data_IF_128821954702
#
_entry.id   IF_128821954702
#
_cell.length_a   1.000
_cell.length_b   1.000
_cell.length_c   1.000
_cell.angle_alpha   90.00
_cell.angle_beta   90.00
_cell.angle_gamma   90.00
#
_symmetry.space_group_name_H-M   'P 1'
#
loop_
_entity.id
_entity.type
_entity.pdbx_description
1 polymer ?
#
# COMPACT_ATOMS: atom_id res chain seq x y z
N UNK A 1 -2.76 32.04 -15.09
CA UNK A 1 -1.20 31.81 -13.77
C UNK A 1 -2.68 30.75 -12.95
N UNK A 2 -3.29 29.98 -12.78
CA UNK A 2 -3.65 29.39 -12.40
C UNK A 2 -3.34 27.60 -12.94
N UNK A 3 -3.02 27.29 -14.06
CA UNK A 3 -2.79 26.20 -15.17
C UNK A 3 -1.68 25.86 -14.62
N UNK A 4 -0.48 26.33 -15.09
CA UNK A 4 0.99 26.09 -14.55
C UNK A 4 0.95 25.69 -12.75
N UNK A 5 0.08 26.11 -11.96
CA UNK A 5 0.42 25.77 -10.91
C UNK A 5 -0.55 24.58 -10.40
N UNK A 6 -1.68 24.24 -10.62
CA UNK A 6 -2.48 23.07 -11.20
C UNK A 6 -1.13 22.01 -11.81
N UNK A 7 -0.40 21.84 -12.65
CA UNK A 7 0.50 20.86 -13.45
C UNK A 7 1.43 20.70 -12.60
N UNK A 8 2.23 21.62 -11.92
CA UNK A 8 3.05 21.81 -10.88
C UNK A 8 2.63 20.96 -9.41
N UNK A 9 1.90 21.31 -8.97
CA UNK A 9 0.67 20.27 -8.12
C UNK A 9 0.32 18.71 -8.03
N UNK A 10 -0.02 18.76 -9.47
CA UNK A 10 -0.41 17.28 -9.96
C UNK A 10 1.50 16.54 -9.96
N UNK A 11 2.31 17.09 -10.52
CA UNK A 11 3.43 16.62 -10.27
C UNK A 11 4.18 16.39 -9.33
N UNK A 12 4.05 17.22 -8.22
CA UNK A 12 4.80 16.83 -6.68
C UNK A 12 3.24 15.96 -6.01
N UNK A 13 2.43 15.98 -6.06
CA UNK A 13 1.33 14.63 -5.68
C UNK A 13 1.76 13.25 -6.87
N UNK A 14 2.21 13.07 -7.88
CA UNK A 14 2.81 11.85 -8.25
C UNK A 14 4.17 11.45 -7.63
N UNK A 15 4.95 12.35 -7.36
CA UNK A 15 6.11 12.18 -6.60
C UNK A 15 5.72 11.64 -5.16
N UNK A 16 4.96 12.01 -4.81
CA UNK A 16 4.39 11.84 -3.49
C UNK A 16 3.91 10.33 -3.09
N UNK A 17 2.96 9.92 -4.10
CA UNK A 17 2.30 8.45 -4.38
C UNK A 17 3.55 7.51 -4.83
N UNK A 18 4.80 7.80 -5.73
CA UNK A 18 5.97 7.02 -5.68
C UNK A 18 6.75 6.93 -4.34
N UNK A 19 7.22 7.65 -3.67
CA UNK A 19 7.50 7.84 -2.44
C UNK A 19 6.54 6.95 -1.32
N UNK A 20 5.52 7.10 -1.02
CA UNK A 20 4.53 6.32 -0.38
C UNK A 20 4.30 4.97 -1.02
N UNK A 21 4.43 4.91 -2.13
CA UNK A 21 4.23 3.34 -2.90
C UNK A 21 5.24 2.76 -2.08
N UNK A 22 7.02 3.31 -2.22
CA UNK A 22 8.24 2.55 -1.87
C UNK A 22 7.80 2.51 -0.31
N UNK A 23 7.97 3.13 0.37
CA UNK A 23 7.34 3.04 1.60
C UNK A 23 6.27 1.75 2.12
N UNK A 24 5.12 1.72 1.19
CA UNK A 24 3.96 0.84 1.64
C UNK A 24 5.13 -0.53 1.51
N UNK A 25 5.66 -0.81 0.06
CA UNK A 25 6.52 -1.79 -0.48
C UNK A 25 7.35 -2.41 0.85
N UNK A 26 8.24 -0.94 1.46
CA UNK A 26 8.87 -1.42 2.68
C UNK A 26 8.45 -1.90 3.65
N UNK A 27 7.37 -1.49 4.47
CA UNK A 27 6.65 -1.88 5.63
C UNK A 27 5.62 -2.73 5.29
N UNK A 28 5.35 -3.63 4.08
CA UNK A 28 5.04 -4.57 3.50
C UNK A 28 6.32 -6.20 3.49
N UNK A 29 6.98 -5.68 3.60
CA UNK A 29 8.34 -6.78 3.96
C UNK A 29 8.25 -6.79 5.59
N UNK A 30 7.72 -6.37 6.30
CA UNK A 30 7.75 -6.18 8.01
C UNK A 30 7.31 -7.30 8.26
N UNK A 31 5.96 -8.17 7.91
CA UNK A 31 5.17 -9.30 8.08
C UNK A 31 6.31 -10.54 7.49
N UNK A 32 7.65 -10.62 6.51
CA UNK A 32 8.12 -11.85 6.52
C UNK A 32 8.62 -12.17 7.99
N UNK A 33 9.13 -11.33 8.75
CA UNK A 33 9.16 -12.01 10.29
C UNK A 33 8.31 -13.38 10.39
N UNK A 34 7.24 -12.86 10.65
CA UNK A 34 5.99 -13.73 10.95
C UNK A 34 5.93 -15.06 9.99
N UNK A 35 6.24 -15.16 8.68
CA UNK A 35 6.73 -16.02 7.72
C UNK A 35 7.89 -16.75 8.50
N UNK A 36 8.72 -15.95 8.49
CA UNK A 36 9.84 -16.85 8.66
C UNK A 36 9.86 -17.49 10.22
N UNK A 37 8.85 -16.98 11.45
CA UNK A 37 9.19 -17.60 12.62
C UNK A 37 7.87 -19.19 12.24
N UNK A 38 6.93 -18.68 11.53
CA UNK A 38 6.18 -20.07 11.07
C UNK A 38 6.92 -20.81 10.26
N UNK A 39 7.61 -20.95 9.72
CA UNK A 39 8.75 -21.76 8.71
C UNK A 39 9.45 -22.62 10.16
N UNK A 40 10.22 -21.77 11.06
CA UNK A 40 10.59 -22.24 11.85
C UNK A 40 9.85 -23.43 12.73
N UNK A 41 8.95 -23.00 13.51
CA UNK A 41 7.78 -23.93 14.44
C UNK A 41 7.73 -24.95 13.29
N UNK A 42 7.38 -24.82 11.86
CA UNK A 42 7.32 -26.44 10.78
C UNK A 42 8.74 -26.98 11.10
N UNK A 43 9.63 -26.35 10.64
CA UNK A 43 10.47 -27.38 10.36
C UNK A 43 11.76 -27.72 11.46
N UNK A 44 11.41 -26.96 12.92
CA UNK A 44 12.23 -27.32 14.39
C UNK A 44 11.14 -26.91 15.18
N UNK A 45 10.22 -28.47 15.40
CA UNK A 45 9.25 -28.04 16.13
C UNK A 45 9.90 -28.30 17.77
N UNK A 46 10.98 -29.37 17.84
CA UNK A 46 11.18 -29.45 18.94
C UNK A 46 12.18 -27.92 19.82
N UNK A 47 12.57 -27.33 18.60
CA UNK A 47 13.06 -26.10 19.28
C UNK A 47 12.28 -25.48 20.82
N UNK A 48 10.90 -25.43 20.76
CA UNK A 48 9.47 -24.88 20.94
C UNK A 48 9.53 -26.05 22.16
N UNK A 49 9.28 -27.05 22.33
CA UNK A 49 9.30 -28.11 22.68
C UNK A 49 9.78 -28.28 24.16
N UNK A 50 9.48 -27.62 25.10
CA UNK A 50 9.85 -27.58 26.58
C UNK A 50 9.32 -28.75 27.30
N UNK A 51 9.09 -29.51 27.00
CA UNK A 51 8.40 -30.64 27.95
C UNK A 51 7.25 -30.67 28.18
N UNK A 52 6.11 -29.67 28.08
CA UNK A 52 5.01 -29.69 28.07
C UNK A 52 4.00 -29.36 27.24
N UNK A 53 2.99 -30.59 26.98
CA UNK A 53 2.31 -30.83 26.10
C UNK A 53 1.57 -29.59 25.69
N UNK A 54 2.23 -29.28 24.76
CA UNK A 54 1.06 -27.62 24.13
C UNK A 54 0.08 -28.08 23.58
N UNK A 55 -0.76 -27.32 24.70
CA UNK A 55 -2.58 -27.12 23.91
C UNK A 55 -2.29 -26.79 22.79
N UNK A 56 -1.36 -26.24 21.67
CA UNK A 56 -1.76 -26.30 20.12
C UNK A 56 -0.38 -27.24 19.86
N UNK A 57 -0.72 -27.90 18.63
CA UNK A 57 0.16 -28.35 17.64
C UNK A 57 1.61 -27.55 16.81
N UNK A 58 2.43 -27.68 17.75
CA UNK A 58 3.51 -26.70 16.62
C UNK A 58 3.38 -26.28 15.38
N UNK A 59 2.93 -27.35 14.69
CA UNK A 59 2.53 -27.28 13.29
C UNK A 59 1.50 -26.22 13.01
N UNK A 60 0.43 -26.53 13.40
CA UNK A 60 -0.47 -25.54 13.42
C UNK A 60 -0.61 -24.06 13.21
N UNK A 61 0.41 -23.67 14.76
CA UNK A 61 0.88 -22.38 14.94
C UNK A 61 1.26 -22.12 13.67
N UNK A 62 2.60 -22.75 13.72
CA UNK A 62 3.75 -22.06 12.33
C UNK A 62 2.58 -21.76 11.23
N UNK A 63 1.48 -23.23 10.53
CA UNK A 63 1.05 -22.32 9.51
C UNK A 63 0.13 -21.20 9.81
N UNK A 64 -0.26 -21.06 10.46
CA UNK A 64 -1.17 -19.97 11.26
C UNK A 64 -0.31 -18.57 10.83
N UNK A 65 0.82 -18.60 11.47
CA UNK A 65 1.54 -17.39 10.85
C UNK A 65 2.38 -17.55 9.68
N UNK A 66 2.72 -18.65 8.44
CA UNK A 66 2.92 -17.97 7.44
C UNK A 66 1.94 -17.78 6.72
N UNK A 67 0.49 -18.40 6.96
CA UNK A 67 -0.65 -17.89 6.25
C UNK A 67 -1.03 -16.42 6.60
N UNK A 68 -0.99 -16.42 7.68
CA UNK A 68 -1.29 -14.56 8.04
C UNK A 68 -0.04 -13.64 7.74
N UNK A 69 0.87 -14.35 8.16
CA UNK A 69 2.20 -13.27 7.31
C UNK A 69 1.80 -13.11 5.88
N UNK A 70 2.02 -14.53 4.97
CA UNK A 70 2.38 -14.07 3.51
C UNK A 70 0.83 -13.43 3.24
N UNK A 71 0.00 -13.18 3.71
CA UNK A 71 -1.38 -12.52 3.56
C UNK A 71 -1.17 -11.38 3.33
N UNK A 72 -0.65 -11.12 4.02
CA UNK A 72 -0.21 -9.69 4.78
C UNK A 72 0.47 -8.69 3.93
N UNK A 73 1.90 -10.33 3.25
CA UNK A 73 2.98 -9.46 2.60
C UNK A 73 2.47 -9.11 1.13
N UNK A 74 1.46 -10.09 0.65
CA UNK A 74 0.97 -9.88 -0.84
C UNK A 74 -0.10 -8.79 -0.47
N UNK A 75 -0.70 -8.61 0.33
CA UNK A 75 -1.94 -7.11 0.07
C UNK A 75 -1.14 -6.26 0.36
N UNK A 76 -0.21 -6.06 1.16
CA UNK A 76 0.76 -5.07 1.10
C UNK A 76 1.72 -4.19 -0.16
N UNK A 77 2.17 -5.49 -1.02
CA UNK A 77 2.95 -5.06 -2.46
C UNK A 77 1.43 -4.55 -3.17
N UNK A 78 0.55 -5.60 -3.31
CA UNK A 78 -0.75 -5.29 -4.16
C UNK A 78 -1.17 -3.93 -3.84
N UNK A 79 -1.28 -3.59 -2.56
CA UNK A 79 -1.50 -2.04 -2.30
C UNK A 79 -0.18 -0.82 -2.95
N UNK A 80 0.93 -1.56 -2.77
CA UNK A 80 1.89 -0.77 -2.87
C UNK A 80 2.04 -0.83 -4.26
N UNK A 81 1.58 -1.60 -5.27
CA UNK A 81 1.21 -1.10 -6.70
C UNK A 81 0.64 -0.41 -6.89
N UNK A 82 -0.62 -0.53 -6.50
CA UNK A 82 -2.04 0.19 -6.58
C UNK A 82 -1.38 2.02 -6.20
N UNK A 83 -0.84 1.85 -5.75
CA UNK A 83 -0.37 3.33 -5.33
C UNK A 83 0.47 3.81 -6.20
N UNK A 84 1.31 3.20 -6.84
CA UNK A 84 2.16 3.76 -7.60
C UNK A 84 1.89 3.41 -9.19
N UNK A 85 0.64 2.66 -9.92
CA UNK A 85 0.21 3.24 -10.81
C UNK A 85 -0.90 4.25 -10.55
N UNK A 86 -1.89 4.88 -9.39
CA UNK A 86 -1.99 5.66 -9.23
C UNK A 86 -1.45 6.99 -9.24
N UNK A 87 0.19 6.67 -8.87
CA UNK A 87 0.74 7.87 -9.11
C UNK A 87 0.94 8.02 -10.31
N UNK A 88 1.38 7.26 -11.77
CA UNK A 88 1.95 7.00 -12.79
C UNK A 88 0.41 7.65 -13.74
N UNK A 89 -0.83 7.35 -13.19
CA UNK A 89 -2.06 7.87 -14.00
C UNK A 89 -2.01 9.35 -13.73
N UNK A 90 -2.16 9.92 -12.52
CA UNK A 90 -1.42 10.90 -12.18
C UNK A 90 -0.45 11.68 -12.97
N UNK A 91 0.32 11.13 -13.15
CA UNK A 91 1.10 12.28 -13.50
C UNK A 91 1.55 12.12 -15.62
N UNK A 92 0.45 11.32 -16.49
CA UNK A 92 -0.16 10.86 -17.14
C UNK A 92 -1.91 11.53 -17.51
N UNK A 93 -2.00 12.53 -16.44
CA UNK A 93 -2.98 12.63 -16.69
C UNK A 93 -4.57 11.90 -17.54
N UNK A 94 -4.47 10.65 -17.09
CA UNK A 94 -5.34 9.42 -17.46
C UNK A 94 -5.85 9.00 -16.01
N UNK A 95 -7.42 8.50 -16.53
CA UNK A 95 -8.38 7.89 -15.68
C UNK A 95 -8.38 8.91 -14.50
N UNK A 96 -9.25 9.93 -14.26
CA UNK A 96 -9.63 10.86 -13.27
C UNK A 96 -10.14 10.12 -12.20
N UNK A 97 -11.28 9.16 -12.54
CA UNK A 97 -11.73 7.91 -11.51
C UNK A 97 -10.66 7.34 -10.56
N UNK A 98 -9.69 6.42 -11.69
CA UNK A 98 -8.91 5.84 -11.00
C UNK A 98 -7.74 6.45 -10.13
N UNK A 99 -7.62 7.43 -10.01
CA UNK A 99 -6.93 8.19 -9.35
C UNK A 99 -7.39 8.86 -8.20
N UNK A 100 -8.76 9.26 -8.10
CA UNK A 100 -9.67 9.38 -6.72
C UNK A 100 -10.04 7.96 -5.97
N UNK A 101 -10.45 6.57 -6.69
CA UNK A 101 -10.55 5.41 -5.73
C UNK A 101 -8.80 5.76 -5.47
N UNK A 102 -7.76 5.71 -6.04
CA UNK A 102 -6.07 4.93 -5.63
C UNK A 102 -6.41 6.23 -3.61
N UNK A 103 -6.46 7.47 -4.33
CA UNK A 103 -6.85 8.59 -3.27
C UNK A 103 -7.42 8.09 -1.59
N UNK A 104 -8.35 7.57 -2.17
CA UNK A 104 -9.61 7.09 -1.37
C UNK A 104 -8.84 5.88 -0.43
N UNK A 105 -8.24 4.80 -1.03
CA UNK A 105 -7.03 3.32 -0.47
C UNK A 105 -6.11 4.34 0.27
N UNK A 106 -5.37 4.66 -0.73
CA UNK A 106 -4.29 5.50 0.16
C UNK A 106 -4.72 5.98 1.74
N UNK A 107 -5.81 6.76 2.11
CA UNK A 107 -6.42 7.06 3.18
C UNK A 107 -6.70 5.92 4.07
N UNK A 108 -6.80 5.06 4.07
CA UNK A 108 -6.88 3.71 4.76
C UNK A 108 -5.56 3.66 5.39
N UNK A 109 -4.08 3.91 4.83
CA UNK A 109 -2.98 3.36 6.00
C UNK A 109 -2.90 5.12 6.62
N UNK A 110 -3.16 5.35 7.71
CA UNK A 110 -2.48 6.29 8.63
C UNK A 110 -1.52 6.47 9.37
N UNK A 111 -0.70 7.21 9.65
CA UNK A 111 -1.26 8.38 9.16
C UNK A 111 -0.65 9.48 7.74
N UNK A 112 0.11 8.44 7.48
CA UNK A 112 1.02 9.29 6.03
C UNK A 112 -0.10 9.06 4.57
N UNK A 113 -0.50 7.86 4.33
CA UNK A 113 -1.71 7.51 3.79
C UNK A 113 -2.59 8.33 3.69
N UNK A 114 -3.14 8.95 5.05
CA UNK A 114 -4.38 9.96 5.07
C UNK A 114 -4.07 10.78 4.57
N UNK A 115 -2.92 11.90 4.61
CA UNK A 115 -2.68 12.73 4.79
C UNK A 115 -2.57 13.03 2.60
N UNK A 116 -1.90 12.26 2.13
CA UNK A 116 -1.52 12.25 0.92
C UNK A 116 -2.98 11.87 0.32
N UNK A 117 -3.84 11.36 0.81
CA UNK A 117 -4.95 10.45 -0.22
C UNK A 117 -6.38 11.82 -0.23
N UNK A 118 -5.81 12.79 1.41
CA UNK A 118 -6.84 13.73 1.49
C UNK A 118 -6.22 14.98 0.34
N UNK A 119 -5.34 15.05 0.72
CA UNK A 119 -4.87 16.18 -0.28
C UNK A 119 -4.90 16.13 -1.84
N UNK A 120 -4.85 14.51 -2.28
CA UNK A 120 -5.00 13.76 -3.59
C UNK A 120 -6.11 14.44 -4.57
N UNK A 121 -7.21 14.29 -3.09
CA UNK A 121 -8.74 14.47 -3.32
C UNK A 121 -8.86 15.88 -3.29
N UNK A 122 -8.35 16.43 -2.59
CA UNK A 122 -8.77 17.97 -2.69
C UNK A 122 -8.29 18.62 -4.49
N UNK A 123 -7.16 18.04 -4.74
CA UNK A 123 -7.00 18.50 -5.45
C UNK A 123 -7.37 18.04 -6.92
N UNK A 124 -7.86 16.74 -6.92
CA UNK A 124 -8.54 16.57 -8.01
C UNK A 124 -9.84 16.97 -8.37
N UNK A 125 -10.28 17.29 -7.24
CA UNK A 125 -12.03 17.80 -6.81
C UNK A 125 -12.12 19.79 -7.47
N UNK A 126 -10.84 19.98 -7.86
CA UNK A 126 -11.11 21.24 -8.13
C UNK A 126 -11.28 21.32 -9.60
N UNK A 127 -12.16 22.31 -9.97
CA UNK A 127 -12.78 22.07 -11.94
C UNK A 127 -11.39 22.90 -12.71
N UNK A 128 -10.65 23.28 -12.07
CA UNK A 128 -9.52 23.31 -13.02
C UNK A 128 -8.92 22.18 -13.81
N UNK A 129 -8.58 21.32 -12.68
CA UNK A 129 -7.64 20.11 -12.84
C UNK A 129 -8.80 19.30 -13.66
N UNK A 130 -10.25 18.77 -13.71
CA UNK A 130 -11.07 17.90 -14.01
C UNK A 130 -10.69 18.16 -15.85
N UNK A 131 -11.13 19.57 -15.82
CA UNK A 131 -10.61 19.99 -17.53
C UNK A 131 -8.82 19.78 -17.71
N UNK A 132 -8.51 19.50 -17.35
CA UNK A 132 -7.07 18.82 -17.77
C UNK A 132 -7.22 17.37 -18.10
N UNK A 133 -7.64 16.68 -17.42
CA UNK A 133 -7.81 15.24 -17.73
C UNK A 133 -9.22 15.13 -18.52
N UNK A 134 -9.94 16.18 -19.09
CA UNK A 134 -10.93 15.96 -19.78
C UNK A 134 -10.79 16.43 -21.10
N UNK A 135 -8.99 16.73 -21.84
CA UNK A 135 -9.00 17.71 -22.90
C UNK A 135 -7.82 16.41 -23.23
N UNK A 136 -7.26 15.39 -22.68
CA UNK A 136 -6.76 14.09 -22.77
C UNK A 136 -7.16 13.27 -23.09
N UNK A 137 -8.63 12.76 -23.01
CA UNK A 137 -9.46 11.75 -23.84
C UNK A 137 -10.03 11.80 -24.87
#
# INVERSE_FOLDING_TARGET
MGMNQDLDHLKLLSIFHYVVGGLTALAACLPLIHVFLGLIFILAPETFDNGRSPQFPADLLGWMFVVMGGTFVIAGWMLALVIVLGGRSLARHRNHTFCLVVAALSCLFVPVGTVLGVFTMIVLLRPSVKQIFSADT
#
